data_IF_482339506394
#
_entry.id   IF_482339506394
#
_cell.length_a   1.000
_cell.length_b   1.000
_cell.length_c   1.000
_cell.angle_alpha   90.00
_cell.angle_beta   90.00
_cell.angle_gamma   90.00
#
_symmetry.space_group_name_H-M   'P 1'
#
loop_
_entity.id
_entity.type
_entity.pdbx_description
1 polymer ?
#
# COMPACT_ATOMS: atom_id res chain seq x y z
N UNK A 1 -17.04 -6.25 3.07
CA UNK A 1 -15.81 -7.27 3.70
C UNK A 1 -14.48 -6.93 2.71
N UNK A 2 -14.17 -7.01 1.68
CA UNK A 2 -12.58 -7.33 0.73
C UNK A 2 -12.03 -5.88 1.76
N UNK A 3 -12.60 -4.57 2.03
CA UNK A 3 -11.69 -3.41 2.71
C UNK A 3 -11.24 -3.97 3.92
N UNK A 4 -11.97 -4.67 5.05
CA UNK A 4 -11.48 -4.99 6.38
C UNK A 4 -10.68 -6.05 6.33
N UNK A 5 -10.70 -6.90 5.46
CA UNK A 5 -9.74 -8.11 5.57
C UNK A 5 -8.54 -7.33 5.09
N UNK A 6 -8.30 -6.82 3.96
CA UNK A 6 -7.24 -5.55 3.36
C UNK A 6 -7.08 -4.72 4.20
N UNK A 7 -7.32 -3.89 4.93
CA UNK A 7 -6.93 -3.28 6.21
C UNK A 7 -6.20 -4.04 7.07
N UNK A 8 -6.60 -5.18 7.64
CA UNK A 8 -5.61 -5.70 9.12
C UNK A 8 -5.33 -7.58 8.55
N UNK A 9 -4.94 -7.50 7.23
CA UNK A 9 -4.00 -8.59 6.81
C UNK A 9 -3.20 -8.58 7.27
N UNK A 10 -2.47 -7.92 7.60
CA UNK A 10 -1.07 -7.54 7.79
C UNK A 10 -0.94 -7.56 9.42
N UNK A 11 -1.78 -7.25 9.85
CA UNK A 11 -1.91 -7.37 11.28
C UNK A 11 -2.43 -9.08 11.75
N UNK A 12 -3.35 -9.44 11.21
CA UNK A 12 -3.45 -10.89 11.17
C UNK A 12 -2.05 -11.64 10.64
N UNK A 13 -1.77 -11.53 10.30
CA UNK A 13 -0.65 -11.93 9.94
C UNK A 13 0.68 -12.35 10.62
N UNK A 14 0.71 -11.35 10.92
CA UNK A 14 1.64 -10.76 12.52
C UNK A 14 1.34 -11.69 13.75
N UNK A 15 -0.25 -11.40 13.73
CA UNK A 15 -1.21 -12.39 15.32
C UNK A 15 -0.48 -13.66 14.95
N UNK A 16 -0.51 -14.48 13.70
CA UNK A 16 -0.66 -15.65 13.65
C UNK A 16 0.51 -16.38 13.34
N UNK A 17 1.85 -15.15 13.32
CA UNK A 17 3.49 -15.77 12.94
C UNK A 17 3.79 -15.51 14.47
N UNK A 18 3.25 -14.63 15.02
CA UNK A 18 3.73 -14.59 16.74
C UNK A 18 3.30 -15.55 17.40
N UNK A 19 2.25 -16.09 17.51
CA UNK A 19 1.44 -17.33 17.81
C UNK A 19 2.51 -18.52 17.87
N UNK A 20 2.79 -18.80 16.58
CA UNK A 20 3.62 -19.70 16.03
C UNK A 20 4.99 -19.83 16.79
N UNK A 21 5.51 -18.77 16.53
CA UNK A 21 6.94 -18.39 17.54
C UNK A 21 6.89 -18.97 18.71
N UNK A 22 5.72 -18.72 19.82
CA UNK A 22 5.27 -19.18 21.18
C UNK A 22 5.13 -20.41 21.66
N UNK A 23 4.09 -20.41 20.30
CA UNK A 23 3.93 -22.37 20.42
C UNK A 23 5.38 -23.70 19.66
N UNK A 24 6.21 -22.67 19.29
CA UNK A 24 7.25 -23.37 19.06
C UNK A 24 8.39 -23.61 20.13
N UNK A 25 8.09 -22.04 21.00
CA UNK A 25 9.51 -21.89 22.33
C UNK A 25 8.30 -22.97 23.41
N UNK A 26 7.10 -22.95 23.10
CA UNK A 26 6.67 -23.27 24.37
C UNK A 26 6.50 -24.82 24.17
N UNK A 27 6.89 -25.73 23.13
CA UNK A 27 7.34 -26.89 22.83
C UNK A 27 8.60 -27.35 22.91
N UNK A 28 9.43 -26.13 23.16
CA UNK A 28 11.16 -26.35 23.02
C UNK A 28 11.49 -26.86 21.69
N UNK A 29 10.84 -26.80 20.52
CA UNK A 29 11.15 -27.11 19.08
C UNK A 29 11.09 -25.74 18.05
N UNK A 30 12.26 -25.93 18.18
CA UNK A 30 13.05 -24.65 18.07
C UNK A 30 13.17 -24.50 16.23
N UNK A 31 12.84 -25.25 16.01
CA UNK A 31 12.47 -25.31 14.22
C UNK A 31 10.95 -24.92 13.99
N UNK A 32 10.31 -24.91 14.72
CA UNK A 32 8.67 -24.25 14.64
C UNK A 32 8.93 -22.76 15.18
N UNK A 33 10.13 -22.48 16.14
CA UNK A 33 10.34 -21.11 16.62
C UNK A 33 10.92 -20.16 15.24
N UNK A 34 11.84 -21.22 14.71
CA UNK A 34 12.81 -20.24 13.70
C UNK A 34 11.96 -20.29 12.27
N UNK A 35 11.01 -21.25 11.72
CA UNK A 35 9.89 -20.68 10.69
C UNK A 35 8.71 -19.95 11.21
N UNK A 36 8.43 -19.62 12.34
CA UNK A 36 7.61 -18.55 12.76
C UNK A 36 8.50 -17.52 12.36
N UNK A 37 9.62 -17.00 12.94
CA UNK A 37 10.53 -15.69 12.44
C UNK A 37 10.85 -15.82 11.03
N UNK A 38 10.94 -16.55 10.15
CA UNK A 38 10.85 -16.67 9.23
C UNK A 38 9.59 -15.86 8.10
N UNK A 39 8.58 -16.35 8.71
CA UNK A 39 7.42 -16.30 7.89
C UNK A 39 6.79 -14.36 8.29
N UNK A 40 7.77 -14.30 9.56
CA UNK A 40 7.08 -13.13 10.09
C UNK A 40 8.02 -11.87 9.23
N UNK A 41 9.14 -12.10 9.18
CA UNK A 41 10.34 -11.51 7.93
C UNK A 41 9.82 -11.16 7.06
N UNK A 42 9.03 -12.31 6.29
CA UNK A 42 8.69 -12.35 4.97
C UNK A 42 7.10 -11.68 5.01
N UNK A 43 6.16 -11.47 6.29
CA UNK A 43 5.40 -10.90 6.19
C UNK A 43 5.33 -9.23 6.14
N UNK A 44 6.97 -8.80 7.17
CA UNK A 44 7.15 -7.70 6.73
C UNK A 44 7.50 -7.25 6.07
N UNK A 45 8.37 -8.23 4.60
CA UNK A 45 8.76 -7.72 3.48
C UNK A 45 7.81 -7.15 2.79
N UNK A 46 6.66 -8.21 2.96
CA UNK A 46 5.52 -7.72 1.80
C UNK A 46 4.90 -6.40 2.49
N UNK A 47 4.72 -6.25 3.37
CA UNK A 47 3.92 -4.90 3.77
C UNK A 47 5.11 -4.28 3.50
N UNK A 48 5.78 -4.03 3.52
CA UNK A 48 7.20 -2.57 3.08
C UNK A 48 6.81 -2.74 1.74
N UNK A 49 6.79 -3.97 0.75
CA UNK A 49 6.54 -3.48 -0.68
C UNK A 49 4.93 -2.85 -0.65
N UNK A 50 3.53 -3.68 -0.15
CA UNK A 50 2.71 -2.84 -0.58
C UNK A 50 2.24 -1.58 -0.44
N UNK A 51 3.08 -0.95 0.94
CA UNK A 51 2.78 0.20 1.17
C UNK A 51 3.41 0.93 0.34
N UNK A 52 4.61 0.69 -0.46
CA UNK A 52 5.30 1.54 -1.34
C UNK A 52 4.71 1.68 -2.42
N UNK A 53 3.78 0.81 -3.16
CA UNK A 53 3.09 0.25 -4.44
C UNK A 53 1.95 1.33 -3.77
N UNK A 54 1.33 1.51 -2.48
CA UNK A 54 0.51 2.55 -2.10
C UNK A 54 0.65 3.87 -2.74
N UNK A 55 1.54 4.43 -2.05
CA UNK A 55 2.09 5.53 -1.92
C UNK A 55 2.67 5.66 -3.40
N UNK A 56 3.24 4.68 -4.36
CA UNK A 56 3.30 4.96 -5.43
C UNK A 56 1.82 5.35 -6.48
N UNK A 57 0.96 4.55 -6.20
CA UNK A 57 -0.24 4.96 -6.82
C UNK A 57 -0.99 5.82 -6.38
N UNK A 58 -1.07 6.69 -5.30
CA UNK A 58 -1.18 7.45 -4.57
C UNK A 58 -0.85 9.02 -5.18
N UNK A 59 0.57 8.76 -5.84
CA UNK A 59 1.32 9.61 -6.44
C UNK A 59 1.04 9.78 -7.50
N UNK A 60 0.66 8.37 -8.30
CA UNK A 60 -0.13 8.95 -9.96
C UNK A 60 -1.88 9.32 -9.87
N UNK A 61 -2.39 8.81 -8.98
CA UNK A 61 -3.82 9.44 -8.55
C UNK A 61 -3.33 11.15 -8.67
N UNK A 62 -2.64 11.43 -7.98
CA UNK A 62 -2.50 13.07 -7.64
C UNK A 62 -1.61 13.85 -8.98
N UNK A 63 -0.87 12.93 -9.45
CA UNK A 63 -0.36 13.76 -10.42
C UNK A 63 -1.17 13.57 -11.94
N UNK A 64 -2.24 12.93 -12.25
CA UNK A 64 -3.72 12.89 -13.11
C UNK A 64 -4.41 13.40 -12.63
N UNK A 65 -4.56 14.31 -11.35
CA UNK A 65 -5.64 15.24 -11.20
C UNK A 65 -4.99 16.18 -11.11
N UNK A 66 -3.52 16.54 -11.03
CA UNK A 66 -3.06 17.89 -11.46
C UNK A 66 -2.73 17.99 -13.08
N UNK A 67 -2.58 17.52 -13.79
CA UNK A 67 -2.50 17.34 -15.18
C UNK A 67 -3.88 17.93 -15.76
N UNK A 68 -5.16 17.29 -15.02
CA UNK A 68 -6.25 17.35 -15.68
C UNK A 68 -6.75 18.87 -15.18
N UNK A 69 -5.84 19.63 -13.58
CA UNK A 69 -6.37 20.61 -13.52
C UNK A 69 -5.27 21.63 -14.73
N UNK A 70 -4.16 21.64 -15.06
CA UNK A 70 -3.55 22.32 -15.96
C UNK A 70 -4.17 22.27 -17.62
N UNK A 71 -4.33 21.66 -17.78
CA UNK A 71 -5.19 21.28 -18.93
C UNK A 71 -6.22 22.01 -19.11
N UNK A 72 -7.13 21.99 -17.79
CA UNK A 72 -8.38 22.73 -18.18
C UNK A 72 -8.03 24.28 -18.00
N UNK A 73 -7.28 24.75 -17.48
CA UNK A 73 -6.04 25.99 -16.85
C UNK A 73 -6.04 26.89 -18.75
N UNK A 74 -5.29 25.88 -18.86
CA UNK A 74 -4.67 25.86 -20.69
C UNK A 74 -6.02 25.87 -21.72
N UNK A 75 -7.10 25.06 -21.48
CA UNK A 75 -8.22 25.54 -22.39
C UNK A 75 -8.90 26.56 -22.21
N UNK A 76 -8.95 27.31 -20.92
CA UNK A 76 -9.82 28.46 -20.68
C UNK A 76 -8.71 29.42 -21.13
N UNK A 77 -7.39 29.23 -21.09
CA UNK A 77 -6.93 31.02 -21.51
C UNK A 77 -7.08 30.51 -23.18
N UNK A 78 -6.84 29.44 -23.92
CA UNK A 78 -7.10 29.33 -25.43
C UNK A 78 -8.42 29.67 -25.73
N UNK A 79 -9.43 29.51 -24.99
CA UNK A 79 -10.97 30.01 -25.59
C UNK A 79 -11.16 31.56 -24.96
N UNK A 80 -10.17 31.87 -24.33
CA UNK A 80 -10.72 33.80 -23.88
C UNK A 80 -9.30 34.36 -24.88
N UNK A 81 -8.58 33.76 -25.46
CA UNK A 81 -7.86 34.16 -26.69
C UNK A 81 -8.85 34.34 -27.86
N UNK A 82 -9.51 33.01 -28.19
CA UNK A 82 -10.30 32.90 -29.18
C UNK A 82 -11.55 33.69 -29.26
N UNK A 83 -12.16 34.15 -28.08
CA UNK A 83 -13.32 35.11 -28.02
C UNK A 83 -12.76 36.76 -27.88
N UNK A 84 -11.58 37.12 -28.30
CA UNK A 84 -11.30 38.59 -27.72
C UNK A 84 -10.01 38.72 -29.97
N UNK A 85 -10.78 37.70 -30.51
CA UNK A 85 -9.81 37.89 -32.27
C UNK A 85 -10.74 37.84 -33.09
N UNK A 86 -12.70 37.91 -32.44
CA UNK A 86 -13.45 37.76 -33.01
C UNK A 86 -14.34 39.35 -32.60
#
# INVERSE_FOLDING_TARGET
>A
MKNFYMKYKNHIGIIVDSTIIVLGLYIKNYIFAAMGLALLLLTLYVYKLEKRNEEEKAKKIAEKKASKAEQKRLNKGKKKKKKKKR
#
